data_IF_476141117889
#
_entry.id   IF_476141117889
#
_cell.length_a   1.000
_cell.length_b   1.000
_cell.length_c   1.000
_cell.angle_alpha   90.00
_cell.angle_beta   90.00
_cell.angle_gamma   90.00
#
_symmetry.space_group_name_H-M   'P 1'
#
loop_
_entity.id
_entity.type
_entity.pdbx_description
1 polymer ?
#
# COMPACT_ATOMS: atom_id res chain seq x y z
N UNK A 1 -72.36 -5.36 26.99
CA UNK A 1 -72.94 -5.55 25.08
C UNK A 1 -72.36 -4.02 24.84
N UNK A 2 -71.18 -4.72 24.06
CA UNK A 2 -70.52 -3.83 23.27
C UNK A 2 -69.89 -4.95 22.24
N UNK A 3 -70.01 -3.61 20.95
CA UNK A 3 -69.17 -4.48 19.79
C UNK A 3 -68.90 -5.71 18.84
N UNK A 4 -69.05 -5.41 17.44
CA UNK A 4 -69.27 -6.01 15.83
C UNK A 4 -67.97 -6.02 15.71
N UNK A 5 -67.69 -7.07 15.06
CA UNK A 5 -66.50 -7.00 14.15
C UNK A 5 -66.26 -8.35 13.32
N UNK A 6 -66.92 -8.15 11.95
CA UNK A 6 -66.72 -9.64 11.32
C UNK A 6 -65.73 -9.57 10.48
N UNK A 7 -65.06 -10.59 9.95
CA UNK A 7 -64.45 -10.79 9.05
C UNK A 7 -64.25 -10.92 7.59
N UNK A 8 -63.35 -10.71 6.52
CA UNK A 8 -62.96 -11.48 5.52
C UNK A 8 -61.90 -11.10 4.49
N UNK A 9 -61.40 -12.39 4.75
CA UNK A 9 -60.60 -13.03 3.51
C UNK A 9 -58.95 -12.03 2.54
N UNK A 10 -58.08 -13.16 2.89
CA UNK A 10 -57.26 -12.91 1.73
C UNK A 10 -57.23 -12.62 0.59
N UNK A 11 -55.92 -11.61 0.16
CA UNK A 11 -55.82 -11.73 -1.54
C UNK A 11 -54.11 -11.68 -1.91
N UNK A 12 -53.70 -12.35 -2.78
CA UNK A 12 -52.78 -12.56 -3.31
C UNK A 12 -52.09 -11.78 -4.38
N UNK A 13 -50.89 -10.87 -3.79
CA UNK A 13 -50.27 -9.81 -5.43
C UNK A 13 -49.75 -10.12 -5.73
N UNK A 14 -49.80 -10.70 -7.05
CA UNK A 14 -48.44 -10.76 -7.86
C UNK A 14 -48.21 -9.41 -9.12
N UNK A 15 -47.52 -8.37 -8.97
CA UNK A 15 -47.50 -7.75 -9.89
C UNK A 15 -45.74 -8.33 -11.21
N UNK A 16 -47.28 -8.62 -12.23
CA UNK A 16 -46.70 -8.68 -14.06
C UNK A 16 -45.65 -7.22 -14.51
N UNK A 17 -44.60 -7.58 -14.91
CA UNK A 17 -44.06 -6.68 -15.67
C UNK A 17 -43.95 -6.85 -17.44
N UNK A 18 -44.79 -6.26 -18.30
CA UNK A 18 -44.93 -6.35 -19.18
C UNK A 18 -43.78 -5.89 -20.52
N UNK A 19 -43.54 -7.03 -21.25
CA UNK A 19 -42.32 -6.74 -22.24
C UNK A 19 -43.49 -6.58 -23.85
N UNK A 20 -43.12 -5.31 -24.46
CA UNK A 20 -43.47 -4.78 -25.62
C UNK A 20 -41.95 -4.62 -26.35
N UNK A 21 -42.07 -5.55 -27.68
CA UNK A 21 -41.25 -5.56 -28.78
C UNK A 21 -42.53 -5.32 -30.08
N UNK A 22 -42.01 -5.29 -31.41
CA UNK A 22 -41.40 -4.72 -32.20
C UNK A 22 -41.83 -3.81 -33.44
N UNK A 23 -41.54 -2.75 -34.61
CA UNK A 23 -41.49 -3.45 -35.62
C UNK A 23 -40.31 -3.07 -36.55
N UNK A 24 -40.30 -3.50 -37.69
CA UNK A 24 -39.27 -3.97 -38.39
C UNK A 24 -39.24 -2.78 -39.80
N UNK A 25 -38.04 -3.07 -40.52
CA UNK A 25 -37.68 -2.44 -41.39
C UNK A 25 -36.42 -2.72 -42.29
N UNK A 26 -36.45 -3.74 -43.15
CA UNK A 26 -35.28 -4.39 -43.98
C UNK A 26 -35.36 -3.52 -44.78
N UNK A 27 -33.98 -3.19 -45.77
CA UNK A 27 -33.88 -3.62 -47.53
C UNK A 27 -32.17 -3.71 -47.40
N UNK A 28 -31.52 -4.54 -48.58
CA UNK A 28 -30.78 -4.29 -49.36
C UNK A 28 -28.88 -3.83 -49.06
N UNK A 29 -28.45 -4.47 -48.93
CA UNK A 29 -27.20 -5.00 -49.63
C UNK A 29 -26.29 -3.66 -50.05
N UNK A 30 -24.87 -3.58 -49.68
CA UNK A 30 -24.07 -3.02 -50.55
C UNK A 30 -22.10 -3.78 -50.05
N UNK A 31 -21.19 -3.22 -50.55
CA UNK A 31 -19.96 -4.61 -49.99
C UNK A 31 -18.63 -4.00 -49.12
N UNK A 32 -18.08 -4.79 -47.96
CA UNK A 32 -17.27 -4.43 -47.87
C UNK A 32 -16.05 -3.38 -48.09
N UNK A 33 -15.46 -2.39 -47.66
CA UNK A 33 -13.98 -1.85 -48.33
C UNK A 33 -13.15 -2.44 -48.23
N UNK A 34 -12.14 -2.37 -48.93
CA UNK A 34 -11.09 -3.09 -49.20
C UNK A 34 -10.10 -3.40 -48.22
N UNK A 35 -9.60 -5.06 -48.66
CA UNK A 35 -8.11 -5.29 -47.65
C UNK A 35 -7.12 -4.31 -48.50
N UNK A 36 -6.66 -3.62 -47.49
CA UNK A 36 -5.32 -3.39 -48.22
C UNK A 36 -4.04 -4.02 -47.18
N UNK A 37 -3.37 -4.85 -47.75
CA UNK A 37 -2.50 -5.88 -47.13
C UNK A 37 -1.08 -4.95 -47.28
N UNK A 38 -0.44 -4.68 -45.88
CA UNK A 38 0.57 -4.03 -45.60
C UNK A 38 1.42 -5.32 -44.91
N UNK A 39 2.64 -5.96 -45.60
CA UNK A 39 3.70 -6.55 -45.46
C UNK A 39 4.39 -6.37 -44.37
N UNK A 40 4.49 -7.03 -43.37
CA UNK A 40 5.60 -7.08 -42.31
C UNK A 40 6.83 -7.51 -42.66
N UNK A 41 7.51 -6.89 -41.98
CA UNK A 41 8.98 -7.35 -41.59
C UNK A 41 8.90 -7.16 -40.33
N UNK A 42 9.36 -8.49 -39.36
CA UNK A 42 9.49 -8.01 -38.29
C UNK A 42 11.00 -7.46 -37.70
N UNK A 43 10.92 -6.57 -36.88
CA UNK A 43 12.12 -5.83 -36.27
C UNK A 43 11.99 -5.61 -35.06
N UNK A 44 12.83 -6.46 -34.12
CA UNK A 44 13.38 -6.75 -32.90
C UNK A 44 13.81 -5.20 -32.78
N UNK A 45 13.35 -4.40 -32.13
CA UNK A 45 14.16 -3.19 -31.45
C UNK A 45 13.95 -2.74 -30.00
N UNK A 46 15.16 -3.12 -29.71
CA UNK A 46 15.16 -2.34 -28.04
C UNK A 46 15.17 -0.61 -28.11
N UNK A 47 14.06 -0.47 -27.16
CA UNK A 47 13.79 1.20 -26.90
C UNK A 47 14.64 1.61 -26.07
N UNK A 48 15.98 2.62 -26.84
CA UNK A 48 16.89 3.55 -26.04
C UNK A 48 16.27 4.89 -25.96
N UNK A 49 15.54 5.34 -24.49
CA UNK A 49 15.22 6.74 -24.62
C UNK A 49 16.56 7.41 -24.18
N UNK A 50 17.02 8.66 -25.20
CA UNK A 50 18.11 9.59 -25.22
C UNK A 50 17.55 10.37 -26.30
N UNK A 51 17.08 11.57 -25.63
CA UNK A 51 16.36 12.42 -26.41
C UNK A 51 17.63 13.61 -27.19
N UNK A 52 17.50 13.60 -28.62
CA UNK A 52 18.86 14.37 -29.22
C UNK A 52 18.78 15.99 -28.48
N UNK A 53 19.86 16.31 -29.25
CA UNK A 53 20.75 17.60 -28.76
C UNK A 53 19.90 18.45 -29.80
N UNK A 54 19.61 19.67 -29.11
CA UNK A 54 18.99 20.51 -29.97
C UNK A 54 20.54 21.83 -30.18
N UNK A 55 20.32 22.49 -31.16
CA UNK A 55 21.12 23.25 -31.66
C UNK A 55 20.82 24.61 -30.85
N UNK A 56 21.89 25.71 -30.72
CA UNK A 56 21.85 27.01 -30.02
C UNK A 56 20.52 27.81 -30.62
N UNK A 57 19.86 28.31 -29.33
CA UNK A 57 18.32 29.04 -29.51
C UNK A 57 17.11 28.25 -29.90
N UNK A 58 17.16 27.09 -29.93
CA UNK A 58 16.18 26.04 -30.00
C UNK A 58 15.24 25.70 -28.80
N UNK A 59 13.54 25.81 -28.79
CA UNK A 59 12.83 25.43 -27.68
C UNK A 59 13.23 24.30 -27.46
N UNK A 60 13.36 23.80 -26.12
CA UNK A 60 13.25 22.32 -25.38
C UNK A 60 11.97 22.01 -24.89
N UNK A 61 11.16 20.91 -25.23
CA UNK A 61 10.12 20.86 -24.27
C UNK A 61 10.28 19.61 -23.35
N UNK A 62 10.38 19.57 -22.38
CA UNK A 62 9.79 18.38 -20.89
C UNK A 62 8.67 18.52 -20.33
N UNK A 63 7.84 17.26 -20.47
CA UNK A 63 6.38 17.47 -20.94
C UNK A 63 6.62 16.53 -18.91
N UNK A 64 6.07 17.40 -18.05
CA UNK A 64 5.66 16.81 -17.06
C UNK A 64 4.02 15.51 -17.13
N UNK A 65 4.46 14.71 -17.56
CA UNK A 65 3.67 13.32 -17.53
C UNK A 65 3.35 11.91 -17.21
N UNK A 66 2.36 11.41 -16.54
CA UNK A 66 2.43 10.18 -16.11
C UNK A 66 3.39 10.13 -14.29
N UNK A 67 3.13 11.27 -14.11
CA UNK A 67 3.68 11.87 -12.68
C UNK A 67 5.42 11.59 -12.93
N UNK A 68 6.16 12.11 -13.61
CA UNK A 68 7.66 11.89 -14.62
C UNK A 68 7.55 13.31 -15.31
N UNK A 69 9.31 13.44 -14.91
CA UNK A 69 9.41 14.73 -16.36
C UNK A 69 10.19 13.57 -17.57
N UNK A 70 9.71 13.87 -18.72
CA UNK A 70 10.13 13.39 -20.07
C UNK A 70 10.14 14.53 -21.10
N UNK A 71 11.62 14.18 -21.27
CA UNK A 71 12.65 13.35 -21.19
C UNK A 71 13.29 13.37 -19.88
N UNK A 72 13.61 12.59 -18.98
CA UNK A 72 14.36 12.83 -17.92
C UNK A 72 15.94 13.10 -17.69
N UNK A 73 16.30 12.96 -18.84
CA UNK A 73 17.73 13.76 -19.31
C UNK A 73 17.76 14.77 -20.49
N UNK A 74 18.09 15.83 -20.27
CA UNK A 74 17.89 16.95 -21.24
C UNK A 74 19.48 17.68 -20.98
N UNK A 75 20.25 17.22 -22.55
CA UNK A 75 21.32 18.10 -23.09
C UNK A 75 20.98 18.91 -23.76
N UNK A 76 21.60 20.46 -23.44
CA UNK A 76 21.30 21.51 -24.44
C UNK A 76 22.40 22.47 -24.18
N UNK A 77 22.91 23.19 -25.04
CA UNK A 77 23.83 24.60 -25.35
C UNK A 77 23.61 25.65 -24.22
N UNK A 78 24.61 26.01 -23.78
CA UNK A 78 24.08 27.61 -22.80
C UNK A 78 23.52 28.16 -23.66
N UNK A 79 22.20 29.19 -23.27
CA UNK A 79 21.34 29.95 -23.66
C UNK A 79 20.12 29.01 -24.32
N UNK A 80 19.96 27.98 -24.25
CA UNK A 80 18.39 27.38 -24.43
C UNK A 80 17.50 27.53 -23.38
N UNK A 81 16.75 27.38 -24.11
CA UNK A 81 15.34 27.73 -23.15
C UNK A 81 14.25 26.46 -23.37
N UNK A 82 14.37 26.05 -22.23
CA UNK A 82 13.61 24.60 -21.87
C UNK A 82 12.18 25.02 -21.30
N UNK A 83 11.12 24.66 -22.05
CA UNK A 83 9.46 24.87 -21.20
C UNK A 83 8.91 23.36 -20.86
N UNK A 84 8.43 23.42 -19.91
CA UNK A 84 8.14 22.93 -18.87
C UNK A 84 6.65 22.50 -18.61
N UNK A 85 6.24 21.55 -19.62
CA UNK A 85 4.24 21.65 -19.63
C UNK A 85 3.61 20.58 -19.01
N UNK A 86 2.78 20.84 -18.65
CA UNK A 86 1.72 20.10 -17.71
C UNK A 86 1.03 19.26 -18.44
N UNK A 87 1.39 17.93 -18.59
CA UNK A 87 0.40 17.07 -19.29
C UNK A 87 -0.67 16.22 -18.55
N UNK A 88 -0.23 16.18 -17.25
CA UNK A 88 -0.96 15.34 -16.34
C UNK A 88 -2.43 16.07 -15.78
N UNK A 89 -3.24 15.51 -15.01
CA UNK A 89 -4.11 15.67 -14.43
C UNK A 89 -4.12 16.39 -12.96
N UNK A 90 -3.15 16.21 -12.40
CA UNK A 90 -2.50 16.91 -11.08
C UNK A 90 -1.78 18.06 -11.13
N UNK A 91 -1.66 18.64 -10.33
CA UNK A 91 -0.64 20.23 -10.22
C UNK A 91 0.54 19.66 -10.62
N UNK A 92 1.55 20.37 -10.94
CA UNK A 92 3.49 19.97 -10.47
C UNK A 92 3.76 21.26 -10.64
N UNK A 93 5.23 21.24 -10.40
CA UNK A 93 6.34 22.42 -10.11
C UNK A 93 7.64 21.79 -11.02
N UNK A 94 8.55 23.12 -11.11
CA UNK A 94 10.23 22.64 -11.28
C UNK A 94 10.42 23.31 -10.47
N UNK A 95 11.34 22.65 -9.21
CA UNK A 95 12.12 23.19 -8.81
C UNK A 95 13.84 22.95 -9.22
N UNK A 96 14.91 23.58 -9.01
CA UNK A 96 16.45 22.95 -9.38
C UNK A 96 16.24 23.11 -7.74
N UNK A 97 16.54 21.58 -7.49
CA UNK A 97 16.76 20.53 -6.42
C UNK A 97 17.16 19.39 -6.54
N UNK A 98 17.88 18.35 -5.77
CA UNK A 98 17.38 16.96 -5.14
C UNK A 98 16.98 16.78 -4.26
N UNK A 99 16.33 15.13 -3.69
CA UNK A 99 15.96 15.35 -2.43
C UNK A 99 16.67 15.55 -1.23
N UNK A 100 17.99 15.83 -1.30
CA UNK A 100 18.74 16.36 -0.21
C UNK A 100 19.07 17.81 -0.26
N UNK A 101 19.25 18.33 -1.38
CA UNK A 101 19.30 20.06 -1.49
C UNK A 101 17.59 20.76 -1.24
N UNK A 102 16.82 20.36 -1.19
CA UNK A 102 15.36 20.68 -1.34
C UNK A 102 15.29 21.65 0.14
N UNK A 103 14.60 22.98 -0.20
CA UNK A 103 14.94 23.95 0.64
C UNK A 103 15.92 24.47 1.86
N UNK A 104 16.97 23.70 0.69
CA UNK A 104 18.50 24.47 1.23
C UNK A 104 18.96 25.86 0.40
N UNK A 105 18.84 27.17 0.61
CA UNK A 105 19.26 28.17 -0.12
C UNK A 105 21.12 28.01 -0.63
N UNK A 106 21.25 28.29 -2.09
CA UNK A 106 20.15 29.15 -2.47
C UNK A 106 19.77 28.10 -3.98
N UNK A 107 18.47 27.77 -4.11
CA UNK A 107 17.96 27.28 -5.16
C UNK A 107 17.58 28.37 -6.30
N UNK A 108 18.73 27.87 -7.45
CA UNK A 108 18.29 28.32 -8.74
C UNK A 108 17.15 29.26 -9.52
N UNK A 109 15.70 27.95 -9.59
CA UNK A 109 14.97 28.36 -9.50
C UNK A 109 13.88 27.81 -9.18
N UNK A 110 12.38 27.68 -8.93
CA UNK A 110 11.21 27.45 -8.60
C UNK A 110 10.25 28.21 -9.63
N UNK A 111 9.10 27.06 -10.30
CA UNK A 111 8.41 27.86 -10.67
C UNK A 111 7.23 28.19 -9.73
N UNK A 112 5.90 28.34 -10.46
CA UNK A 112 4.47 28.19 -9.66
C UNK A 112 3.93 27.07 -9.89
N UNK A 113 3.31 26.41 -9.16
CA UNK A 113 2.72 25.48 -9.57
C UNK A 113 2.05 25.54 -10.80
N UNK A 114 1.82 24.47 -11.82
CA UNK A 114 1.47 24.14 -12.69
C UNK A 114 0.52 23.59 -13.18
N UNK A 115 -0.63 23.80 -13.31
CA UNK A 115 -1.76 23.38 -13.73
C UNK A 115 -1.95 22.42 -14.48
N UNK A 116 -3.07 21.64 -14.99
CA UNK A 116 -3.06 20.67 -16.36
C UNK A 116 -3.06 21.80 -17.25
N UNK A 117 -1.86 21.15 -18.32
CA UNK A 117 -2.17 22.20 -19.65
C UNK A 117 -1.12 23.49 -19.79
N UNK A 118 -1.00 24.02 -18.59
CA UNK A 118 0.13 24.75 -17.84
C UNK A 118 1.69 24.65 -18.04
N UNK A 119 2.59 25.73 -18.64
CA UNK A 119 3.86 25.80 -18.86
C UNK A 119 5.03 26.57 -18.16
N UNK A 120 5.74 26.27 -17.77
CA UNK A 120 7.12 27.30 -17.26
C UNK A 120 8.05 27.08 -18.10
N UNK A 121 8.63 28.27 -18.35
CA UNK A 121 9.89 28.21 -18.77
C UNK A 121 11.42 29.02 -18.18
N UNK A 122 12.35 28.22 -18.21
CA UNK A 122 13.44 28.80 -17.95
C UNK A 122 14.80 28.53 -18.95
N UNK A 123 15.49 29.56 -18.90
CA UNK A 123 16.79 30.02 -19.78
C UNK A 123 17.98 29.40 -19.48
N UNK A 124 18.72 28.37 -19.58
CA UNK A 124 20.08 27.86 -19.37
C UNK A 124 21.12 28.44 -19.60
N UNK A 125 21.40 29.99 -19.63
CA UNK A 125 22.75 30.40 -19.57
C UNK A 125 23.44 30.01 -18.81
N UNK A 126 24.10 29.54 -18.00
CA UNK A 126 25.52 28.59 -17.98
C UNK A 126 25.54 27.25 -17.69
N UNK A 127 27.23 26.93 -18.39
CA UNK A 127 26.97 25.28 -18.22
C UNK A 127 27.09 24.75 -16.96
N UNK A 128 26.55 23.45 -16.80
CA UNK A 128 26.61 22.87 -15.49
C UNK A 128 25.81 21.83 -15.78
N UNK A 129 25.30 21.27 -14.56
CA UNK A 129 24.43 20.20 -14.62
C UNK A 129 23.14 20.81 -13.41
N UNK A 130 21.96 20.84 -13.56
CA UNK A 130 20.83 21.23 -13.16
C UNK A 130 19.53 20.02 -12.64
N UNK A 131 19.80 19.05 -11.37
CA UNK A 131 18.57 18.25 -11.20
C UNK A 131 17.52 19.48 -11.21
N UNK A 132 16.54 18.47 -11.38
CA UNK A 132 15.35 19.44 -10.69
C UNK A 132 14.34 18.12 -10.39
N UNK A 133 13.39 18.88 -9.62
CA UNK A 133 11.97 18.17 -9.06
C UNK A 133 10.74 18.66 -9.09
N UNK A 134 9.47 18.22 -8.50
CA UNK A 134 8.34 18.21 -8.54
C UNK A 134 8.20 17.96 -7.13
N UNK A 135 8.37 19.48 -6.06
CA UNK A 135 7.76 19.07 -4.66
C UNK A 135 6.34 19.65 -4.38
N UNK A 136 5.37 19.33 -5.51
CA UNK A 136 3.97 19.54 -5.24
C UNK A 136 3.74 18.24 -4.72
N UNK A 137 3.31 18.30 -2.92
CA UNK A 137 2.72 16.86 -2.52
C UNK A 137 3.96 15.83 -2.54
N UNK A 138 4.77 16.14 -2.40
CA UNK A 138 5.82 15.33 -2.63
C UNK A 138 5.97 14.14 -3.89
N UNK A 139 5.66 14.72 -5.16
CA UNK A 139 5.82 14.06 -6.11
C UNK A 139 7.35 13.56 -6.85
N UNK A 140 7.80 14.17 -6.09
CA UNK A 140 9.35 13.77 -6.23
C UNK A 140 9.63 12.28 -6.05
N UNK A 141 8.89 11.63 -4.83
CA UNK A 141 9.08 10.47 -4.34
C UNK A 141 8.62 9.71 -4.83
N UNK A 142 7.40 10.11 -5.78
CA UNK A 142 7.39 9.01 -6.84
C UNK A 142 7.97 9.10 -8.15
N UNK A 143 9.43 9.59 -7.97
CA UNK A 143 10.76 9.73 -8.88
C UNK A 143 10.26 10.35 -10.05
N UNK A 144 9.11 11.30 -9.43
CA UNK A 144 9.37 13.10 -10.09
C UNK A 144 10.65 13.92 -10.30
N UNK A 145 11.41 13.25 -10.94
CA UNK A 145 13.21 14.21 -11.18
C UNK A 145 13.70 14.02 -12.30
N UNK A 146 14.34 14.67 -12.57
CA UNK A 146 14.93 15.06 -13.83
C UNK A 146 16.39 15.79 -14.02
N UNK A 147 17.48 15.54 -14.83
CA UNK A 147 18.43 15.93 -14.80
C UNK A 147 18.56 16.76 -16.10
N UNK A 148 18.94 18.57 -16.03
CA UNK A 148 19.23 19.33 -17.20
C UNK A 148 20.85 19.33 -17.13
N UNK A 149 21.38 19.17 -18.05
CA UNK A 149 23.04 19.13 -18.70
C UNK A 149 23.33 19.61 -19.98
N UNK A 150 23.98 21.14 -19.20
CA UNK A 150 24.09 22.83 -20.21
C UNK A 150 25.92 22.33 -20.66
N UNK A 151 26.00 22.03 -21.51
CA UNK A 151 27.47 21.91 -22.11
C UNK A 151 27.48 22.62 -23.75
N UNK A 152 28.45 23.47 -23.95
CA UNK A 152 28.72 23.86 -24.88
C UNK A 152 28.95 22.22 -26.49
N UNK A 153 29.40 21.40 -25.96
CA UNK A 153 29.46 20.08 -26.83
C UNK A 153 28.50 19.17 -26.62
N UNK A 154 27.29 20.08 -26.72
CA UNK A 154 26.06 19.37 -26.68
C UNK A 154 25.81 18.97 -28.22
N UNK A 155 26.34 19.28 -29.08
CA UNK A 155 26.13 18.93 -30.78
C UNK A 155 27.49 17.60 -30.94
N UNK A 156 27.66 16.88 -30.15
CA UNK A 156 28.70 15.28 -30.58
C UNK A 156 28.29 14.33 -30.04
N UNK A 157 27.77 13.09 -30.44
CA UNK A 157 27.26 12.27 -29.85
C UNK A 157 28.30 11.33 -29.26
N UNK A 158 27.93 10.21 -28.38
CA UNK A 158 28.54 9.19 -27.92
C UNK A 158 30.12 9.10 -27.51
N UNK A 159 30.48 9.00 -26.15
CA UNK A 159 30.83 7.41 -25.73
C UNK A 159 30.44 6.81 -24.59
N UNK A 160 30.35 5.75 -24.42
CA UNK A 160 30.53 4.81 -22.75
C UNK A 160 31.48 4.96 -22.56
N UNK A 161 31.47 4.62 -20.99
CA UNK A 161 32.36 4.16 -20.11
C UNK A 161 32.18 4.81 -18.66
N UNK A 162 32.24 4.32 -17.51
CA UNK A 162 32.13 2.74 -16.92
C UNK A 162 31.88 2.45 -15.75
N UNK A 163 31.34 1.41 -14.85
CA UNK A 163 30.90 1.25 -13.44
C UNK A 163 31.64 1.81 -13.04
N UNK A 164 31.51 2.28 -12.17
CA UNK A 164 32.09 2.72 -10.49
C UNK A 164 31.40 2.27 -9.01
N UNK A 165 32.00 0.81 -9.17
CA UNK A 165 31.22 -0.33 -7.98
C UNK A 165 31.79 0.75 -6.65
N UNK A 166 30.28 1.34 -6.56
CA UNK A 166 30.76 2.35 -5.14
C UNK A 166 30.17 0.99 -3.88
N UNK A 167 31.69 1.16 -3.22
CA UNK A 167 31.55 0.79 -2.43
C UNK A 167 30.88 0.19 -1.30
N UNK A 168 30.81 -0.97 -0.78
CA UNK A 168 29.51 -1.19 0.21
C UNK A 168 29.91 -0.40 1.56
N UNK A 169 29.14 0.83 1.47
CA UNK A 169 28.59 1.60 2.78
C UNK A 169 28.09 0.63 3.77
N UNK A 170 28.76 0.50 4.97
CA UNK A 170 28.53 -0.42 5.55
C UNK A 170 26.90 -0.21 6.23
N UNK A 171 25.87 -1.19 6.10
CA UNK A 171 24.83 -1.63 6.49
C UNK A 171 24.86 -0.92 8.06
N UNK A 172 23.99 0.24 7.98
CA UNK A 172 23.48 0.52 9.18
C UNK A 172 22.99 -0.62 10.12
N UNK A 173 23.42 -0.50 11.67
CA UNK A 173 22.59 -1.45 12.29
C UNK A 173 20.43 -1.73 12.20
N UNK A 174 20.56 -2.61 11.30
CA UNK A 174 19.19 -2.59 11.09
C UNK A 174 18.19 -2.75 12.41
N UNK A 175 16.85 -2.38 12.27
CA UNK A 175 16.23 -2.76 13.82
C UNK A 175 15.12 -3.43 12.99
N UNK A 176 14.27 -5.08 13.53
CA UNK A 176 13.53 -5.31 13.23
C UNK A 176 12.61 -4.55 13.56
N UNK A 177 11.54 -4.74 12.10
CA UNK A 177 10.45 -4.35 12.16
C UNK A 177 9.14 -4.81 12.50
N UNK A 178 9.45 -6.05 12.28
CA UNK A 178 8.04 -6.96 12.32
C UNK A 178 7.32 -7.08 13.62
N UNK A 179 6.32 -6.58 13.79
CA UNK A 179 5.41 -6.75 14.69
C UNK A 179 5.36 -8.30 15.81
N UNK A 180 5.52 -8.71 16.47
CA UNK A 180 4.93 -9.74 17.09
C UNK A 180 3.86 -10.26 16.70
N UNK A 181 3.22 -11.08 16.52
CA UNK A 181 1.96 -11.56 16.02
C UNK A 181 0.72 -11.88 17.36
N UNK A 182 1.60 -12.28 18.87
CA UNK A 182 0.87 -12.51 19.84
C UNK A 182 0.83 -11.34 20.71
N UNK A 183 1.52 -9.43 19.71
CA UNK A 183 1.43 -8.79 20.64
C UNK A 183 0.37 -7.50 20.21
N UNK A 184 -0.85 -8.16 21.75
CA UNK A 184 -2.33 -8.01 20.63
C UNK A 184 -2.80 -7.22 22.38
N UNK A 185 -3.36 -6.18 21.92
CA UNK A 185 -4.72 -5.80 23.28
C UNK A 185 -5.40 -7.22 23.92
N UNK A 186 -5.69 -7.37 25.27
CA UNK A 186 -6.56 -8.27 26.04
C UNK A 186 -8.00 -7.57 25.63
N UNK A 187 -8.81 -8.85 25.38
CA UNK A 187 -10.49 -8.62 25.53
C UNK A 187 -10.84 -7.38 26.19
N UNK A 188 -11.46 -6.45 25.98
CA UNK A 188 -11.98 -5.44 26.62
C UNK A 188 -13.15 -6.04 27.23
N UNK A 189 -12.70 -6.29 28.62
CA UNK A 189 -13.68 -6.88 29.83
C UNK A 189 -14.48 -5.79 30.23
N UNK A 190 -14.93 -4.86 30.14
CA UNK A 190 -15.45 -3.41 30.74
C UNK A 190 -17.46 -3.40 29.78
N UNK A 191 -18.07 -3.00 30.54
CA UNK A 191 -20.00 -3.76 30.19
C UNK A 191 -20.36 -1.88 29.42
N UNK A 192 -19.66 -0.55 29.93
CA UNK A 192 -19.92 0.80 29.43
C UNK A 192 -18.97 1.29 28.53
N UNK A 193 -19.62 2.17 27.66
CA UNK A 193 -18.56 3.05 26.65
C UNK A 193 -17.95 3.75 27.87
N UNK A 194 -16.49 4.14 27.28
CA UNK A 194 -15.62 4.72 28.18
C UNK A 194 -15.01 6.04 26.75
N UNK A 195 -14.58 6.82 27.40
CA UNK A 195 -13.59 7.55 26.47
C UNK A 195 -12.22 6.78 26.71
N UNK A 196 -11.65 6.59 25.31
CA UNK A 196 -10.17 5.99 25.59
C UNK A 196 -9.15 6.88 24.68
N UNK A 197 -8.35 6.74 25.20
CA UNK A 197 -7.06 7.58 24.40
C UNK A 197 -5.91 7.05 24.03
N UNK A 198 -5.72 7.05 22.77
CA UNK A 198 -4.79 6.40 21.67
C UNK A 198 -3.56 7.38 21.71
N UNK A 199 -2.39 7.03 21.64
CA UNK A 199 -1.13 7.76 21.26
C UNK A 199 -0.44 7.04 20.95
N UNK A 200 0.05 7.61 18.89
CA UNK A 200 0.58 7.16 18.09
C UNK A 200 1.51 8.18 17.65
N UNK A 201 2.79 7.47 17.71
CA UNK A 201 3.94 8.27 16.65
C UNK A 201 4.56 7.60 16.01
N UNK A 202 3.88 8.57 14.60
CA UNK A 202 4.91 8.58 13.23
C UNK A 202 6.02 8.25 13.20
N UNK A 203 6.95 7.51 12.52
CA UNK A 203 8.32 7.59 12.61
C UNK A 203 8.80 6.79 11.41
N UNK A 204 10.21 7.65 10.51
CA UNK A 204 11.00 6.97 9.46
C UNK A 204 11.90 6.46 10.39
N UNK A 205 12.29 5.23 10.13
CA UNK A 205 13.57 4.30 10.41
C UNK A 205 13.71 3.33 9.32
N UNK A 206 15.40 3.22 9.52
CA UNK A 206 16.00 2.21 8.76
C UNK A 206 15.37 0.63 9.42
N UNK A 207 15.00 -0.17 8.70
CA UNK A 207 14.82 -1.40 9.25
C UNK A 207 15.00 -2.65 8.33
N UNK A 208 15.14 -3.84 8.68
CA UNK A 208 15.61 -4.92 8.25
C UNK A 208 14.59 -5.54 7.48
N UNK A 209 14.82 -5.67 5.70
CA UNK A 209 13.37 -6.04 5.16
C UNK A 209 13.97 -7.55 4.17
N UNK A 210 14.95 -7.65 4.19
CA UNK A 210 15.50 -9.33 4.28
C UNK A 210 16.74 -9.67 4.97
N UNK A 211 17.24 -10.94 4.37
CA UNK A 211 18.51 -11.25 4.89
C UNK A 211 19.42 -10.23 3.91
N UNK A 212 20.50 -9.41 4.27
CA UNK A 212 21.23 -8.76 3.46
C UNK A 212 20.40 -7.02 2.77
N UNK A 213 19.51 -7.13 3.26
CA UNK A 213 18.32 -6.01 2.53
C UNK A 213 17.82 -5.33 3.52
N UNK A 214 18.45 -3.66 3.68
CA UNK A 214 17.70 -3.04 4.56
C UNK A 214 16.76 -1.93 3.53
N UNK A 215 15.77 -1.18 4.58
CA UNK A 215 14.29 -0.39 3.52
C UNK A 215 14.55 0.79 4.43
N UNK A 216 13.73 1.85 4.41
CA UNK A 216 13.48 2.93 5.02
C UNK A 216 12.10 2.87 5.39
N UNK A 217 11.45 2.51 5.99
CA UNK A 217 10.06 2.00 6.85
C UNK A 217 9.78 3.78 7.20
N UNK A 218 8.32 3.84 7.06
CA UNK A 218 7.54 4.83 7.83
C UNK A 218 6.88 3.71 8.13
N UNK A 219 6.21 4.29 9.49
CA UNK A 219 5.72 2.96 10.86
C UNK A 219 4.91 4.13 11.28
N UNK A 220 3.45 3.20 12.56
CA UNK A 220 3.07 3.80 13.62
C UNK A 220 4.12 2.92 14.46
N UNK A 221 4.78 3.81 15.68
CA UNK A 221 5.46 3.08 16.58
C UNK A 221 6.48 2.15 16.76
N UNK A 222 7.35 2.58 15.08
CA UNK A 222 8.74 1.51 14.60
C UNK A 222 8.05 -0.02 14.63
N UNK A 223 7.26 -0.08 14.27
CA UNK A 223 6.68 -1.62 14.08
C UNK A 223 5.82 -1.55 12.76
N UNK A 224 5.70 -2.45 12.03
CA UNK A 224 4.87 -2.95 10.79
C UNK A 224 4.48 -4.23 10.89
N UNK A 225 3.12 -4.53 11.22
CA UNK A 225 2.05 -3.27 11.38
C UNK A 225 2.55 -2.56 12.50
N UNK A 226 1.65 -1.26 12.53
CA UNK A 226 1.46 -0.45 13.97
C UNK A 226 0.44 -1.06 14.69
N UNK A 227 0.66 -0.76 16.33
CA UNK A 227 -0.11 -0.90 17.37
C UNK A 227 -1.46 -1.71 17.29
N UNK A 228 -1.85 -2.45 17.59
CA UNK A 228 -3.60 -2.82 16.93
C UNK A 228 -3.96 -1.73 17.85
N UNK A 229 -5.08 -1.76 18.24
CA UNK A 229 -5.92 -0.61 18.95
C UNK A 229 -7.45 -1.75 18.76
N UNK A 230 -7.83 -1.38 20.24
CA UNK A 230 -8.64 -2.36 20.39
C UNK A 230 -9.31 -1.51 21.75
N UNK A 231 -11.18 -1.32 21.21
CA UNK A 231 -11.95 -0.48 21.98
C UNK A 231 -13.31 -1.42 21.20
N UNK A 232 -14.12 -0.56 22.00
CA UNK A 232 -15.95 -1.36 22.44
C UNK A 232 -16.62 -0.23 21.63
N UNK A 233 -17.50 -0.88 20.57
CA UNK A 233 -18.54 -0.09 20.69
C UNK A 233 -19.33 0.92 21.18
N UNK A 234 -19.27 1.95 21.33
CA UNK A 234 -19.89 3.56 21.66
C UNK A 234 -18.77 4.06 22.56
N UNK A 235 -17.77 3.39 22.52
CA UNK A 235 -16.71 4.65 23.03
C UNK A 235 -16.33 5.61 22.09
N UNK A 236 -15.93 6.91 23.13
CA UNK A 236 -15.27 8.15 22.66
C UNK A 236 -13.80 8.22 22.19
N UNK A 237 -13.50 7.72 21.07
CA UNK A 237 -11.58 7.25 20.94
C UNK A 237 -11.06 8.83 20.58
N UNK A 238 -9.86 9.11 21.55
CA UNK A 238 -9.31 10.00 21.40
C UNK A 238 -7.86 9.95 20.62
N UNK A 239 -7.90 10.16 19.41
CA UNK A 239 -6.40 9.65 18.72
C UNK A 239 -5.68 10.63 18.73
N UNK A 240 -4.08 10.71 19.40
CA UNK A 240 -3.14 11.46 19.46
C UNK A 240 -2.49 11.24 18.40
N UNK A 241 -2.07 11.56 17.45
CA UNK A 241 -0.66 11.44 16.60
C UNK A 241 0.46 12.50 16.48
N UNK A 242 1.53 12.14 17.23
CA UNK A 242 2.92 13.13 17.11
C UNK A 242 3.41 12.47 15.84
N UNK A 243 3.61 13.48 15.15
CA UNK A 243 5.33 12.93 13.88
C UNK A 243 6.72 13.35 14.65
N UNK A 244 7.72 12.15 14.85
CA UNK A 244 8.77 11.87 15.25
C UNK A 244 9.36 13.39 14.62
N UNK A 245 10.33 13.96 15.35
CA UNK A 245 10.84 15.37 14.64
C UNK A 245 11.90 14.95 14.19
N UNK A 246 12.90 13.49 14.01
CA UNK A 246 13.46 13.38 12.81
C UNK A 246 12.93 13.02 11.42
N UNK A 247 11.49 12.74 11.52
CA UNK A 247 11.20 12.40 9.88
C UNK A 247 11.27 13.26 9.05
N UNK A 248 11.30 13.10 7.63
CA UNK A 248 11.37 14.31 6.82
C UNK A 248 9.58 14.30 6.04
N UNK A 249 8.82 13.60 6.43
CA UNK A 249 7.49 13.82 5.70
C UNK A 249 6.57 14.12 6.84
N UNK A 250 5.87 14.74 6.54
CA UNK A 250 4.58 14.71 7.13
C UNK A 250 3.55 13.42 7.48
N UNK A 251 2.94 13.16 7.92
CA UNK A 251 2.18 12.33 8.42
C UNK A 251 1.17 12.49 9.18
N UNK A 252 -0.17 11.20 8.79
CA UNK A 252 -1.32 11.48 9.12
C UNK A 252 -2.05 10.11 9.23
N UNK A 253 -3.13 9.79 9.97
CA UNK A 253 -4.02 8.95 10.00
C UNK A 253 -5.29 8.30 9.27
N UNK A 254 -5.71 7.87 8.96
CA UNK A 254 -7.23 7.50 8.62
C UNK A 254 -7.14 5.75 8.93
N UNK A 255 -8.22 5.81 9.58
CA UNK A 255 -8.84 4.87 10.10
C UNK A 255 -10.73 4.36 9.92
N UNK A 256 -10.59 3.51 8.95
CA UNK A 256 -12.02 2.63 8.63
C UNK A 256 -12.97 2.45 9.46
N UNK A 257 -12.52 2.44 10.85
CA UNK A 257 -13.45 2.62 11.85
C UNK A 257 -14.64 4.14 12.04
N UNK A 258 -13.54 5.31 11.53
CA UNK A 258 -14.57 6.44 11.74
C UNK A 258 -15.25 6.63 10.95
N UNK A 259 -16.73 7.30 11.02
CA UNK A 259 -17.42 8.08 9.94
C UNK A 259 -17.56 9.81 10.01
N UNK A 260 -16.31 10.10 9.58
CA UNK A 260 -15.92 10.98 9.34
C UNK A 260 -15.25 11.48 8.48
N UNK A 261 -14.78 12.58 7.59
CA UNK A 261 -14.25 13.29 6.33
C UNK A 261 -12.66 12.80 6.56
N UNK A 262 -12.55 11.80 5.49
CA UNK A 262 -11.16 11.22 5.55
C UNK A 262 -10.48 10.61 6.83
N UNK A 263 -11.37 9.48 7.62
CA UNK A 263 -11.57 8.38 8.83
C UNK A 263 -10.17 9.42 10.10
N UNK A 264 -10.10 11.05 9.76
CA UNK A 264 -9.14 11.38 10.78
C UNK A 264 -8.35 12.14 10.17
N UNK A 265 -7.91 11.75 9.00
CA UNK A 265 -6.78 12.53 7.85
C UNK A 265 -6.87 13.58 7.99
N UNK A 266 -7.70 14.64 8.31
CA UNK A 266 -7.68 15.96 7.35
C UNK A 266 -7.48 16.15 8.60
N UNK A 267 -7.73 16.14 9.92
CA UNK A 267 -7.61 16.71 11.33
C UNK A 267 -5.93 16.24 11.78
N UNK A 268 -5.50 15.22 11.07
CA UNK A 268 -4.17 14.62 11.51
C UNK A 268 -3.40 14.67 10.20
N UNK A 269 -2.85 15.97 9.23
CA UNK A 269 -1.69 16.10 9.12
C UNK A 269 -0.83 17.15 9.61
N UNK A 270 0.48 16.05 10.13
CA UNK A 270 0.99 16.17 11.25
C UNK A 270 2.56 16.38 10.92
N UNK A 271 3.15 17.59 11.00
CA UNK A 271 4.60 17.96 10.46
C UNK A 271 5.46 17.78 11.34
N UNK A 272 7.28 16.80 11.40
CA UNK A 272 7.97 16.32 12.06
C UNK A 272 7.86 17.79 13.09
N UNK A 273 8.24 16.63 14.23
CA UNK A 273 7.66 17.36 15.94
C UNK A 273 6.59 17.90 16.01
N UNK A 274 5.59 17.82 15.01
CA UNK A 274 4.13 18.30 15.82
C UNK A 274 3.67 16.91 16.44
N UNK A 275 1.90 17.48 16.81
CA UNK A 275 0.96 16.53 17.95
C UNK A 275 -0.19 17.12 16.76
N UNK A 276 -0.67 16.33 16.41
CA UNK A 276 -2.42 16.62 16.37
C UNK A 276 -3.08 15.62 16.63
N UNK A 277 -4.57 15.48 17.42
CA UNK A 277 -5.75 15.24 17.81
C UNK A 277 -7.14 15.28 17.55
N UNK A 278 -7.60 13.75 17.18
CA UNK A 278 -8.94 14.28 17.01
C UNK A 278 -9.88 13.26 18.04
N UNK A 279 -11.28 13.29 18.12
CA UNK A 279 -12.06 12.49 18.34
C UNK A 279 -13.05 11.93 17.53
N UNK A 280 -13.28 10.52 17.70
CA UNK A 280 -14.72 9.78 17.45
C UNK A 280 -15.20 9.01 18.12
N UNK A 281 -16.71 8.98 17.82
CA UNK A 281 -17.78 8.00 18.92
C UNK A 281 -17.25 5.92 17.66
N UNK A 282 -16.62 5.50 18.32
CA UNK A 282 -16.55 3.60 18.00
C UNK A 282 -18.18 3.34 17.33
N UNK A 283 -18.92 3.50 16.18
CA UNK A 283 -20.09 3.11 16.29
C UNK A 283 -20.44 2.16 15.71
N UNK A 284 -19.15 1.26 15.19
CA UNK A 284 -19.71 -0.13 14.23
C UNK A 284 -18.87 -0.64 14.64
N UNK A 285 -18.97 -1.92 15.32
CA UNK A 285 -18.45 -3.75 15.65
C UNK A 285 -17.42 -3.97 14.55
N UNK A 286 -16.45 -4.47 14.52
CA UNK A 286 -15.68 -4.82 13.50
C UNK A 286 -14.02 -4.54 13.54
N UNK A 287 -13.50 -5.21 12.64
CA UNK A 287 -12.08 -4.95 12.36
C UNK A 287 -11.39 -4.25 11.41
N UNK A 288 -10.71 -3.21 11.22
CA UNK A 288 -10.82 -1.71 10.51
C UNK A 288 -9.22 -1.79 9.90
N UNK A 289 -8.72 -1.46 8.81
CA UNK A 289 -7.28 -1.29 8.58
C UNK A 289 -8.07 0.30 9.29
N UNK A 290 -6.39 0.66 9.57
CA UNK A 290 -5.72 2.63 9.75
C UNK A 290 -4.66 2.21 8.75
N UNK A 291 -4.52 3.68 8.15
CA UNK A 291 -3.12 3.80 7.66
C UNK A 291 -3.16 5.07 7.60
N UNK A 292 -1.51 5.57 7.29
CA UNK A 292 -1.39 7.19 6.45
C UNK A 292 -2.54 7.54 5.74
N UNK A 293 -2.41 8.81 5.64
CA UNK A 293 -3.31 9.20 4.19
C UNK A 293 -2.88 10.32 4.00
N UNK A 294 -1.21 10.95 3.97
CA UNK A 294 -0.91 11.77 3.66
C UNK A 294 -0.90 11.36 2.07
N UNK A 295 -0.67 12.62 0.88
CA UNK A 295 -0.26 12.52 0.01
C UNK A 295 1.05 12.09 -0.09
N UNK A 296 1.80 11.16 -1.05
CA UNK A 296 1.19 10.15 -1.77
C UNK A 296 0.70 8.61 -0.68
N UNK A 297 -0.49 8.77 -0.78
CA UNK A 297 -0.80 7.96 0.26
C UNK A 297 -0.13 6.45 -0.03
N UNK A 298 -0.30 5.69 -1.65
CA UNK A 298 0.07 4.37 -1.93
C UNK A 298 1.53 4.37 -1.25
N UNK A 299 2.37 5.44 -1.21
CA UNK A 299 3.73 5.17 -0.99
C UNK A 299 3.95 4.93 0.80
N UNK A 300 3.27 5.98 1.39
CA UNK A 300 3.07 6.01 3.20
C UNK A 300 3.07 4.14 3.46
N UNK A 301 1.43 4.01 2.88
CA UNK A 301 1.36 2.37 2.98
C UNK A 301 2.23 1.73 2.99
N UNK A 302 2.45 1.64 1.64
CA UNK A 302 3.74 0.61 1.32
C UNK A 302 5.22 0.76 2.11
N UNK A 303 5.55 1.77 2.34
CA UNK A 303 6.78 2.10 3.67
C UNK A 303 6.48 1.34 5.23
N UNK A 304 4.76 0.75 5.45
CA UNK A 304 4.44 0.37 6.66
C UNK A 304 3.84 0.91 7.55
N UNK A 305 3.20 2.05 7.25
CA UNK A 305 1.88 2.57 7.84
C UNK A 305 0.90 2.30 7.79
N UNK A 306 0.52 1.25 8.15
CA UNK A 306 -0.62 0.55 8.42
C UNK A 306 -0.53 -0.45 9.55
N UNK A 307 -2.20 -0.64 10.24
CA UNK A 307 -2.24 -1.15 10.97
C UNK A 307 -3.77 -1.89 11.45
N UNK A 308 -4.53 -2.57 12.40
CA UNK A 308 -5.63 -2.61 13.00
C UNK A 308 -6.22 -1.85 13.50
N UNK A 309 -7.48 -1.69 13.68
CA UNK A 309 -8.46 -1.14 14.45
C UNK A 309 -9.29 -1.96 15.16
N UNK A 310 -9.74 -3.04 16.10
CA UNK A 310 -10.67 -3.48 16.42
C UNK A 310 -11.76 -2.65 17.09
N UNK A 311 -13.39 -2.75 16.83
CA UNK A 311 -14.21 -2.24 17.32
C UNK A 311 -15.26 -3.87 18.23
N UNK A 312 -14.84 -3.80 19.40
CA UNK A 312 -15.74 -4.99 19.86
C UNK A 312 -17.04 -5.20 19.99
N UNK A 313 -18.01 -5.47 19.49
CA UNK A 313 -19.44 -5.76 20.20
C UNK A 313 -19.68 -5.37 21.21
N UNK A 314 -21.01 -4.70 22.27
CA UNK A 314 -21.06 -4.52 23.67
C UNK A 314 -20.59 -5.78 24.75
N UNK A 315 -21.05 -6.77 24.22
CA UNK A 315 -21.08 -8.27 24.50
C UNK A 315 -19.75 -8.98 24.61
N UNK A 316 -19.10 -7.99 23.80
CA UNK A 316 -17.64 -9.11 23.72
C UNK A 316 -17.44 -10.02 22.24
N UNK A 317 -16.14 -10.35 22.30
CA UNK A 317 -15.86 -11.46 21.37
C UNK A 317 -16.04 -12.49 22.00
N UNK A 318 -16.54 -13.91 21.62
CA UNK A 318 -16.22 -14.98 21.82
C UNK A 318 -14.86 -15.24 22.08
N UNK A 319 -15.14 -16.11 23.27
CA UNK A 319 -14.05 -16.62 23.48
C UNK A 319 -12.88 -17.51 23.32
N UNK A 320 -11.79 -17.29 22.96
CA UNK A 320 -10.72 -18.45 22.44
C UNK A 320 -9.52 -18.61 23.38
N UNK A 321 -8.46 -19.16 22.75
CA UNK A 321 -7.35 -19.87 24.15
C UNK A 321 -6.29 -18.71 23.38
N UNK A 322 -6.30 -18.45 22.01
CA UNK A 322 -5.09 -17.43 21.68
C UNK A 322 -5.64 -16.72 20.24
N UNK A 323 -5.31 -15.62 20.44
CA UNK A 323 -5.56 -14.62 19.53
C UNK A 323 -4.23 -14.25 18.81
N UNK A 324 -4.30 -13.97 17.53
CA UNK A 324 -3.10 -13.46 16.48
C UNK A 324 -3.16 -11.94 16.09
N UNK A 325 -1.76 -11.81 15.59
CA UNK A 325 -2.25 -10.09 14.81
C UNK A 325 -1.41 -10.30 13.45
N UNK A 326 -1.82 -9.67 12.32
CA UNK A 326 -1.26 -10.73 10.84
C UNK A 326 -1.29 -9.41 10.00
N UNK A 327 -0.78 -8.92 9.42
CA UNK A 327 -0.91 -8.15 8.05
C UNK A 327 -0.18 -8.27 7.13
N UNK A 328 -0.62 -8.49 5.77
CA UNK A 328 -0.02 -8.40 4.51
C UNK A 328 0.41 -6.84 4.13
N UNK A 329 1.48 -6.58 3.41
CA UNK A 329 2.06 -5.85 3.13
C UNK A 329 2.77 -5.67 1.70
N UNK A 330 2.48 -4.88 0.52
CA UNK A 330 3.40 -4.69 -1.01
C UNK A 330 4.44 -3.95 -1.01
N UNK A 331 5.47 -4.10 -0.72
CA UNK A 331 6.61 -2.88 -0.81
C UNK A 331 7.27 -2.86 -2.23
N UNK A 332 7.23 -1.51 -2.94
CA UNK A 332 8.10 -1.19 -4.39
C UNK A 332 9.43 -0.80 -4.01
N UNK A 333 9.97 -1.85 -4.48
CA UNK A 333 11.67 -1.84 -3.93
C UNK A 333 12.87 -1.91 -5.58
N UNK A 334 13.68 -1.55 -5.35
CA UNK A 334 14.74 -1.64 -6.26
C UNK A 334 15.34 -2.86 -6.13
N UNK A 335 15.35 -3.85 -5.08
CA UNK A 335 15.85 -5.22 -4.95
C UNK A 335 14.80 -5.98 -4.58
N UNK A 336 15.30 -7.38 -4.81
CA UNK A 336 14.67 -8.63 -4.92
C UNK A 336 15.32 -9.47 -3.57
N UNK A 337 14.52 -10.40 -2.76
CA UNK A 337 14.64 -11.47 -1.67
C UNK A 337 16.68 -11.83 -2.92
N UNK A 338 17.52 -12.49 -1.51
CA UNK A 338 18.74 -12.46 -2.22
C UNK A 338 19.65 -11.72 -2.12
N UNK A 339 19.31 -10.62 -2.70
CA UNK A 339 20.33 -9.36 -3.02
C UNK A 339 20.55 -9.04 -1.47
N UNK A 340 21.77 -8.05 -1.64
CA UNK A 340 22.05 -6.90 -0.49
C UNK A 340 22.27 -5.76 -0.48
N UNK A 341 21.94 -5.05 0.23
CA UNK A 341 22.34 -3.45 0.05
C UNK A 341 21.24 -2.68 0.81
N UNK A 342 20.83 -0.91 0.72
CA UNK A 342 19.64 -0.39 1.06
C UNK A 342 19.14 -0.26 0.10
N UNK A 343 17.74 -0.95 0.03
CA UNK A 343 16.62 -1.05 -1.10
C UNK A 343 16.27 0.69 -1.25
N UNK A 344 15.75 0.98 -2.17
CA UNK A 344 15.08 2.18 -2.61
C UNK A 344 13.76 1.97 -3.08
N UNK A 345 12.81 2.74 -2.74
CA UNK A 345 11.11 2.87 -3.93
C UNK A 345 11.80 2.96 -4.73
N UNK A 346 10.80 2.16 -6.25
CA UNK A 346 10.80 1.68 -6.81
C UNK A 346 9.18 2.80 -7.60
N UNK A 347 9.27 3.45 -8.07
CA UNK A 347 7.98 4.27 -8.12
C UNK A 347 7.39 3.45 -9.35
N UNK A 348 8.12 3.28 -10.48
CA UNK A 348 7.53 2.25 -11.92
C UNK A 348 6.89 0.80 -11.43
N UNK A 349 7.93 0.52 -10.37
CA UNK A 349 7.22 -1.07 -9.62
C UNK A 349 5.97 -0.79 -9.32
N UNK A 350 5.45 0.67 -8.26
CA UNK A 350 4.75 1.17 -7.63
C UNK A 350 3.62 1.59 -8.67
N UNK A 351 3.79 2.18 -9.76
CA UNK A 351 3.01 2.70 -10.48
C UNK A 351 2.01 1.39 -11.52
N UNK A 352 2.81 -0.02 -11.91
CA UNK A 352 3.03 -0.80 -12.74
C UNK A 352 1.98 -2.06 -11.70
N UNK A 353 1.72 -1.53 -10.43
CA UNK A 353 1.79 -2.46 -9.02
C UNK A 353 2.19 -4.14 -9.50
N UNK A 354 3.91 -4.20 -9.58
CA UNK A 354 4.44 -5.05 -9.24
C UNK A 354 5.49 -4.68 -8.16
N UNK A 355 5.28 -4.96 -6.79
CA UNK A 355 6.09 -5.25 -5.42
C UNK A 355 6.83 -6.17 -6.44
N UNK A 356 8.57 -5.79 -5.32
CA UNK A 356 9.54 -7.20 -5.53
C UNK A 356 9.25 -7.77 -4.35
N UNK A 357 8.56 -7.37 -2.98
CA UNK A 357 8.35 -8.03 -1.54
C UNK A 357 7.02 -8.10 -1.29
N UNK A 358 6.16 -9.04 -1.16
CA UNK A 358 4.79 -9.15 -0.54
C UNK A 358 4.73 -10.24 0.80
N UNK A 359 4.50 -9.10 2.23
CA UNK A 359 5.53 -9.92 3.15
C UNK A 359 3.85 -9.74 4.78
N UNK A 360 4.38 -10.39 5.57
CA UNK A 360 3.72 -10.77 6.83
C UNK A 360 4.38 -9.51 7.64
N UNK A 361 3.33 -8.50 8.20
CA UNK A 361 4.36 -7.94 9.14
C UNK A 361 5.59 -7.31 8.74
N UNK A 362 5.62 -6.74 7.48
CA UNK A 362 6.30 -6.05 7.45
C UNK A 362 7.89 -6.51 6.28
N UNK A 363 8.43 -7.87 7.22
CA UNK A 363 9.77 -8.39 6.87
C UNK A 363 9.67 -9.55 6.47
N UNK A 364 10.04 -9.82 4.96
CA UNK A 364 10.29 -11.49 4.58
C UNK A 364 10.40 -12.40 5.29
N UNK A 365 9.76 -13.20 5.04
CA UNK A 365 9.80 -14.45 6.44
C UNK A 365 9.54 -14.08 7.95
N UNK A 366 9.03 -12.77 7.93
CA UNK A 366 9.27 -12.25 9.28
C UNK A 366 8.61 -12.78 10.13
N UNK A 367 7.90 -13.87 9.96
CA UNK A 367 6.83 -14.89 10.90
C UNK A 367 7.62 -16.28 10.87
N UNK A 368 8.46 -16.57 10.29
CA UNK A 368 9.14 -18.05 10.60
C UNK A 368 10.39 -18.43 11.82
N UNK A 369 10.83 -19.88 11.43
CA UNK A 369 11.52 -19.86 12.78
C UNK A 369 11.54 -19.93 13.92
N UNK A 370 12.54 -19.15 14.60
CA UNK A 370 12.49 -18.88 15.84
C UNK A 370 11.30 -17.74 16.66
N UNK A 371 10.92 -16.70 15.18
CA UNK A 371 9.64 -16.11 15.63
C UNK A 371 8.41 -16.56 15.02
N UNK A 372 8.21 -18.25 14.45
CA UNK A 372 6.98 -18.61 14.35
C UNK A 372 6.41 -18.47 15.87
N UNK A 373 4.82 -18.34 15.21
CA UNK A 373 3.82 -18.49 16.37
C UNK A 373 3.94 -19.80 17.24
N UNK A 374 3.17 -19.93 18.40
CA UNK A 374 3.22 -21.33 19.05
C UNK A 374 1.92 -21.19 19.33
N UNK A 375 1.16 -22.43 19.67
CA UNK A 375 -0.15 -23.09 19.52
C UNK A 375 0.06 -24.26 20.53
N UNK A 376 -0.99 -24.83 20.92
CA UNK A 376 -1.40 -26.47 21.73
C UNK A 376 -2.17 -27.05 20.96
N UNK A 377 -1.95 -27.78 20.84
CA UNK A 377 -3.43 -29.21 20.53
C UNK A 377 -4.44 -28.83 21.14
N UNK A 378 -5.50 -28.59 20.49
CA UNK A 378 -6.63 -28.18 21.31
C UNK A 378 -7.29 -27.05 21.59
N UNK A 379 -6.17 -26.17 21.56
CA UNK A 379 -6.54 -24.40 21.61
C UNK A 379 -7.31 -24.35 20.49
N UNK A 380 -8.54 -23.57 20.75
CA UNK A 380 -9.20 -22.44 19.61
C UNK A 380 -8.20 -21.40 19.52
N UNK A 381 -8.17 -20.89 18.38
CA UNK A 381 -7.16 -20.01 17.85
C UNK A 381 -7.69 -18.70 16.90
N UNK A 382 -7.87 -17.33 17.43
CA UNK A 382 -8.49 -16.19 16.59
C UNK A 382 -7.25 -15.56 15.78
N UNK A 383 -6.95 -15.27 14.34
CA UNK A 383 -6.54 -14.29 14.09
C UNK A 383 -6.99 -13.53 13.22
N UNK A 384 -6.49 -12.39 13.48
CA UNK A 384 -6.93 -10.90 13.00
C UNK A 384 -6.33 -10.59 11.80
N UNK A 385 -6.75 -10.82 10.78
CA UNK A 385 -5.74 -10.55 9.53
C UNK A 385 -6.00 -9.87 8.65
N UNK A 386 -5.37 -8.25 8.56
CA UNK A 386 -5.58 -7.50 7.57
C UNK A 386 -4.64 -7.25 6.56
N UNK A 387 -4.54 -6.55 5.42
CA UNK A 387 -4.37 -6.56 3.87
C UNK A 387 -3.77 -4.56 3.89
N UNK A 388 -2.99 -4.28 4.45
CA UNK A 388 -2.55 -2.96 4.08
C UNK A 388 -2.11 -2.52 2.40
N UNK A 389 -1.91 -3.44 1.65
CA UNK A 389 -1.83 -3.27 0.72
C UNK A 389 -0.32 -2.66 0.24
N UNK A 390 -0.32 -1.19 -0.23
CA UNK A 390 -1.43 -0.50 -0.73
C UNK A 390 -2.34 -1.08 -2.11
N UNK A 391 -1.74 -2.43 -2.82
CA UNK A 391 -2.76 -2.59 -4.18
C UNK A 391 -3.02 -4.10 -4.02
N UNK A 392 -2.40 -5.30 -3.42
CA UNK A 392 -2.23 -6.63 -4.34
C UNK A 392 -3.51 -7.38 -2.73
N UNK A 393 -4.45 -7.82 -3.30
CA UNK A 393 -5.39 -8.74 -2.57
C UNK A 393 -5.12 -9.87 -2.24
N UNK A 394 -4.97 -10.46 -1.02
CA UNK A 394 -4.54 -11.53 -0.67
C UNK A 394 -5.64 -12.78 -0.58
N UNK A 395 -4.97 -13.85 -1.24
CA UNK A 395 -5.65 -15.34 -0.91
C UNK A 395 -5.27 -15.87 0.02
N UNK A 396 -5.60 -15.21 1.65
CA UNK A 396 -5.11 -15.46 3.05
C UNK A 396 -5.52 -17.35 3.19
N UNK A 397 -4.43 -18.32 4.05
CA UNK A 397 -4.59 -19.41 3.69
C UNK A 397 -3.68 -20.25 4.55
N UNK A 398 -4.61 -21.23 5.12
CA UNK A 398 -3.32 -21.78 6.51
C UNK A 398 -3.46 -23.22 5.52
N UNK A 399 -2.26 -23.57 5.02
CA UNK A 399 -1.79 -25.28 5.04
C UNK A 399 -1.92 -26.00 5.82
N UNK A 400 -2.77 -27.30 5.91
CA UNK A 400 -3.33 -28.09 6.81
C UNK A 400 -4.26 -27.75 7.82
N UNK A 401 -5.07 -26.84 7.67
CA UNK A 401 -5.99 -25.93 7.98
C UNK A 401 -7.48 -25.30 7.86
N UNK A 402 -8.30 -26.01 8.26
CA UNK A 402 -9.89 -25.35 8.03
C UNK A 402 -10.13 -24.20 8.60
N UNK A 403 -10.78 -23.12 8.16
CA UNK A 403 -11.23 -22.11 8.76
C UNK A 403 -12.93 -22.45 9.57
N UNK A 404 -13.05 -22.87 10.77
CA UNK A 404 -14.04 -23.26 11.24
C UNK A 404 -14.93 -21.82 11.16
N UNK A 405 -14.28 -20.93 11.27
CA UNK A 405 -15.49 -19.28 11.06
C UNK A 405 -14.37 -18.38 10.79
N UNK A 406 -14.89 -18.06 9.08
CA UNK A 406 -14.28 -16.81 8.86
C UNK A 406 -15.77 -15.53 9.04
N UNK A 407 -14.68 -14.15 9.03
CA UNK A 407 -15.92 -13.11 9.02
C UNK A 407 -15.18 -12.64 7.97
N UNK A 408 -16.13 -12.44 7.18
CA UNK A 408 -15.69 -11.33 5.71
C UNK A 408 -15.96 -10.42 5.63
N UNK A 409 -14.49 -10.06 5.12
CA UNK A 409 -14.39 -8.49 5.34
C UNK A 409 -14.54 -8.10 6.26
N UNK A 410 -14.13 -8.50 7.54
CA UNK A 410 -14.42 -8.31 9.12
C UNK A 410 -15.82 -8.00 9.35
N UNK A 411 -16.58 -8.20 8.88
CA UNK A 411 -18.15 -7.58 9.31
C UNK A 411 -18.16 -8.57 10.07
N UNK A 412 -19.92 -8.35 11.27
CA UNK A 412 -20.39 -9.21 12.09
C UNK A 412 -20.87 -10.70 11.27
N UNK A 413 -21.16 -10.67 10.09
CA UNK A 413 -21.60 -11.77 9.43
C UNK A 413 -20.87 -12.88 9.40
N UNK A 414 -20.59 -14.21 9.63
CA UNK A 414 -19.74 -15.14 9.56
C UNK A 414 -19.82 -16.49 8.57
N UNK A 415 -19.46 -17.13 7.72
CA UNK A 415 -19.07 -17.94 7.72
C UNK A 415 -18.25 -19.40 8.16
N UNK A 416 -18.89 -20.55 7.90
CA UNK A 416 -18.16 -21.25 8.63
C UNK A 416 -17.52 -22.61 7.21
N UNK A 417 -16.36 -23.23 7.71
CA UNK A 417 -15.78 -24.28 7.05
C UNK A 417 -15.12 -24.15 5.24
N UNK A 418 -14.45 -22.77 5.73
CA UNK A 418 -13.30 -22.23 4.41
C UNK A 418 -12.08 -22.75 4.31
N UNK A 419 -11.78 -22.86 3.11
CA UNK A 419 -10.37 -23.35 2.93
C UNK A 419 -9.40 -21.65 2.70
N UNK A 420 -10.14 -20.72 2.42
CA UNK A 420 -9.21 -19.82 2.05
C UNK A 420 -10.37 -18.17 1.63
N UNK A 421 -9.80 -17.36 2.45
CA UNK A 421 -10.58 -16.12 2.15
C UNK A 421 -9.86 -14.94 1.52
N UNK A 422 -10.00 -14.16 0.88
CA UNK A 422 -10.24 -12.81 0.23
C UNK A 422 -10.18 -12.10 0.68
N UNK A 423 -8.70 -10.91 1.02
CA UNK A 423 -9.03 -9.59 1.74
C UNK A 423 -7.89 -8.59 1.28
N UNK A 424 -9.19 -7.86 0.48
CA UNK A 424 -8.90 -6.73 -0.34
C UNK A 424 -7.55 -5.62 0.04
N UNK A 425 -7.11 -4.81 -0.24
CA UNK A 425 -5.81 -3.82 -0.17
C UNK A 425 -7.00 -3.05 0.79
N UNK A 426 -6.76 -2.15 1.83
CA UNK A 426 -7.32 -1.73 3.04
C UNK A 426 -8.36 -2.56 3.60
N UNK A 427 -8.55 -3.77 3.35
CA UNK A 427 -9.57 -4.63 3.72
C UNK A 427 -8.88 -5.27 5.07
N UNK A 428 -9.95 -5.75 5.99
CA UNK A 428 -9.32 -7.13 6.63
C UNK A 428 -10.37 -8.36 7.04
N UNK A 429 -9.65 -8.87 7.61
CA UNK A 429 -11.15 -10.59 8.14
C UNK A 429 -10.46 -11.20 9.23
N UNK A 430 -11.53 -11.76 10.09
CA UNK A 430 -10.76 -12.66 11.27
C UNK A 430 -11.17 -13.49 11.29
N UNK A 431 -10.66 -15.04 11.12
CA UNK A 431 -10.67 -16.42 11.43
C UNK A 431 -10.28 -17.06 12.63
N UNK A 432 -11.05 -18.26 12.87
CA UNK A 432 -11.29 -19.05 13.45
C UNK A 432 -10.73 -19.73 13.31
N UNK A 433 -10.38 -21.27 13.94
CA UNK A 433 -10.25 -22.51 14.37
C UNK A 433 -9.54 -23.18 15.27
N UNK A 434 -9.38 -24.67 15.36
CA UNK A 434 -9.00 -25.23 16.61
C UNK A 434 -7.89 -26.16 15.66
N UNK A 435 -6.89 -26.32 16.64
CA UNK A 435 -5.68 -27.22 16.36
C UNK A 435 -5.69 -28.11 16.80
N UNK A 436 -6.01 -29.61 16.30
CA UNK A 436 -6.58 -31.25 16.00
C UNK A 436 -5.16 -31.67 16.24
N UNK A 437 -3.76 -31.56 15.79
CA UNK A 437 -2.63 -32.22 15.53
C UNK A 437 -1.99 -31.79 15.92
N UNK A 438 -0.73 -31.76 16.49
CA UNK A 438 0.73 -31.20 16.14
C UNK A 438 1.10 -31.57 14.94
N UNK A 439 1.94 -30.12 14.62
CA UNK A 439 2.91 -29.52 13.44
C UNK A 439 3.08 -28.22 12.80
N UNK A 440 3.66 -28.33 11.79
CA UNK A 440 3.77 -26.68 11.51
C UNK A 440 2.82 -26.38 10.85
N UNK A 441 1.98 -25.70 10.57
CA UNK A 441 1.13 -25.05 9.87
C UNK A 441 0.94 -23.54 9.07
N UNK A 442 1.31 -23.60 8.04
CA UNK A 442 1.99 -22.83 7.19
C UNK A 442 0.98 -21.65 6.24
N UNK A 443 0.42 -20.31 6.87
CA UNK A 443 0.10 -19.32 6.49
C UNK A 443 0.40 -18.31 5.13
N UNK A 444 0.07 -18.26 4.22
CA UNK A 444 0.33 -17.88 2.66
C UNK A 444 -0.89 -16.93 2.22
N UNK A 445 -0.52 -15.72 1.60
CA UNK A 445 -1.30 -15.65 0.33
C UNK A 445 -0.86 -16.53 -1.12
N UNK A 446 -2.24 -16.95 -0.89
CA UNK A 446 -2.63 -18.40 -1.81
C UNK A 446 -2.24 -18.14 -3.59
N UNK A 447 -2.07 -17.18 -3.63
CA UNK A 447 -1.21 -16.19 -4.88
C UNK A 447 0.10 -16.61 -4.51
N UNK A 448 0.43 -17.88 -4.97
CA UNK A 448 1.57 -18.64 -4.19
C UNK A 448 2.90 -18.29 -4.41
N UNK A 449 3.34 -17.17 -6.07
CA UNK A 449 4.54 -16.61 -5.84
C UNK A 449 4.95 -15.98 -5.23
N UNK A 450 3.58 -15.54 -4.38
CA UNK A 450 4.05 -14.19 -2.98
C UNK A 450 4.44 -15.15 -2.21
N UNK A 451 3.95 -15.84 -1.50
CA UNK A 451 4.83 -16.60 -0.17
C UNK A 451 5.81 -16.60 -0.31
N UNK A 452 6.08 -17.64 -1.74
CA UNK A 452 7.73 -18.39 -1.47
C UNK A 452 8.49 -17.60 -2.23
N UNK A 453 8.18 -16.41 -3.33
CA UNK A 453 8.80 -15.60 -3.88
C UNK A 453 9.18 -14.55 -3.50
N UNK A 454 7.88 -14.02 -2.75
CA UNK A 454 8.04 -12.95 -2.49
C UNK A 454 8.07 -12.37 -1.00
N UNK A 455 8.01 -13.45 0.24
CA UNK A 455 7.92 -13.43 1.35
C UNK A 455 6.46 -13.44 2.62
N UNK A 456 5.42 -13.54 1.71
CA UNK A 456 3.91 -13.56 2.43
C UNK A 456 3.99 -15.10 2.83
N UNK A 457 4.84 -15.59 3.49
CA UNK A 457 4.48 -16.65 4.47
C UNK A 457 4.88 -16.47 5.98
N UNK A 458 3.74 -17.52 6.67
CA UNK A 458 4.07 -17.27 8.35
C UNK A 458 3.95 -18.77 8.55
N UNK A 459 4.60 -19.03 10.14
CA UNK A 459 4.32 -20.14 10.86
C UNK A 459 3.98 -20.47 12.07
N UNK A 460 2.87 -21.69 12.01
CA UNK A 460 2.19 -21.50 13.29
C UNK A 460 3.18 -22.86 13.56
N UNK A 461 3.27 -23.09 14.94
CA UNK A 461 3.97 -24.21 15.56
C UNK A 461 3.08 -24.55 16.56
N UNK A 462 2.56 -25.98 16.12
CA UNK A 462 1.48 -26.85 17.00
C UNK A 462 2.01 -27.56 17.72
N UNK A 463 2.57 -27.54 19.55
CA UNK A 463 2.86 -28.88 20.01
C UNK A 463 1.59 -29.65 20.84
N UNK A 464 1.96 -30.80 21.12
CA UNK A 464 0.70 -31.71 21.83
C UNK A 464 1.06 -33.37 21.26
N UNK A 465 0.27 -33.93 21.87
CA UNK A 465 0.09 -35.55 21.41
C UNK A 465 -0.34 -35.55 19.91
N UNK A 466 0.12 -36.74 19.42
CA UNK A 466 -0.51 -36.80 18.37
C UNK A 466 -1.70 -37.64 18.36
N UNK A 467 -2.72 -37.28 17.20
CA UNK A 467 -4.10 -38.01 16.96
C UNK A 467 -3.73 -38.63 15.71
N UNK A 468 -3.83 -40.10 15.49
CA UNK A 468 -3.54 -40.89 14.54
C UNK A 468 -5.46 -40.90 14.10
N UNK A 469 -6.09 -41.26 14.67
CA UNK A 469 -7.72 -41.06 14.20
C UNK A 469 -8.08 -39.67 12.96
N UNK A 470 -7.34 -38.76 13.30
CA UNK A 470 -7.21 -37.50 12.30
C UNK A 470 -6.33 -37.56 11.48
N UNK A 471 -4.92 -37.34 11.54
CA UNK A 471 -4.24 -37.38 11.06
C UNK A 471 -3.04 -38.64 11.12
N UNK A 472 -2.78 -39.14 9.79
CA UNK A 472 -1.50 -40.62 9.76
C UNK A 472 -0.85 -40.65 7.95
N UNK A 473 0.57 -40.70 8.78
CA UNK A 473 0.69 -41.07 7.32
C UNK A 473 0.65 -42.66 7.35
N UNK A 474 0.60 -43.51 5.71
CA UNK A 474 0.27 -44.30 5.21
C UNK A 474 1.33 -44.74 4.48
N UNK A 475 2.25 -45.77 4.96
CA UNK A 475 3.23 -46.23 4.75
C UNK A 475 3.17 -46.26 3.28
#
# INVERSE_FOLDING_TARGET
>A
MFMQGKAKRLGLLLAAVTLAALVLGLVLGAPPPATVGVNSPAASGTASNAAAAAANGATVVVELQNMQFNPKEVRVAPGTTVVFVNRDPVNHNVVNATPATLGKQPERFRSPELLPGKEFRFTFNEEGVFDVLCDVGGHYLAGMTARIVVTKDAAAGSSSAAGSAGGASAVPAAVRVAKDPADIPPPVKRTSPQTVVVELEAKELVGQLADGVTYTYWTFDGTVPGPMIRVRQGDTVEIRLRNHPDSTQVHSIDLHAVNGPGGGAKATQVAPGEEKAFRFLAMNPGVYVYHCATPYVPLHVSNGMYGLIVVEPPEGLAPVDREFYIMQGDLYTDLRPGETGHAQHDPEAMWREQPNFVVFNGQYQALTGKHAMKAKVGERIRMFVGNGGPNLTSSFHIIGEIFDVVHREAASEAVTNVQTTLIPAGGATWVEFTVDVPGEYVLVDHALGRALGKGAIAVLHVEGPENPDIFQPVP
#
